data_IF_931904599941
#
_entry.id   IF_931904599941
#
_cell.length_a   1.000
_cell.length_b   1.000
_cell.length_c   1.000
_cell.angle_alpha   90.00
_cell.angle_beta   90.00
_cell.angle_gamma   90.00
#
_symmetry.space_group_name_H-M   'P 1'
#
loop_
_entity.id
_entity.type
_entity.pdbx_description
1 polymer ?
#
# COMPACT_ATOMS: atom_id res chain seq x y z
N UNK A 1 0.41 -31.03 1.33
CA UNK A 1 -0.38 -30.04 1.82
C UNK A 1 -1.38 -30.55 2.85
N UNK A 2 -1.02 -29.85 3.89
CA UNK A 2 -1.85 -30.47 5.28
C UNK A 2 -3.30 -29.35 5.16
N UNK A 3 -4.47 -30.52 5.00
CA UNK A 3 -5.64 -29.92 5.04
C UNK A 3 -5.84 -29.80 6.33
N UNK A 4 -6.65 -28.58 6.74
CA UNK A 4 -6.98 -28.13 7.63
C UNK A 4 -8.84 -28.31 7.52
N UNK A 5 -9.01 -28.78 8.74
CA UNK A 5 -11.00 -29.05 8.69
C UNK A 5 -11.37 -28.51 9.77
N UNK A 6 -12.24 -27.71 9.66
CA UNK A 6 -12.52 -27.35 11.03
C UNK A 6 -13.69 -28.21 11.37
N UNK A 7 -13.80 -28.16 12.95
CA UNK A 7 -13.90 -29.36 13.90
C UNK A 7 -15.08 -28.55 14.85
N UNK A 8 -16.48 -29.03 15.23
CA UNK A 8 -17.78 -27.94 15.97
C UNK A 8 -17.01 -28.58 17.12
N UNK A 9 -16.79 -27.62 17.62
CA UNK A 9 -16.41 -27.80 19.28
C UNK A 9 -17.84 -26.92 20.17
N UNK A 10 -18.02 -27.63 20.76
CA UNK A 10 -19.07 -26.72 22.20
C UNK A 10 -18.55 -25.31 22.51
N UNK A 11 -19.31 -24.44 22.65
CA UNK A 11 -19.10 -22.86 22.79
C UNK A 11 -19.19 -22.90 24.52
N UNK A 12 -17.92 -22.62 24.66
CA UNK A 12 -18.09 -22.37 26.42
C UNK A 12 -18.02 -20.65 27.20
N UNK A 13 -18.73 -20.03 27.69
CA UNK A 13 -18.51 -18.81 27.95
C UNK A 13 -17.41 -18.03 28.55
N UNK A 14 -16.68 -17.36 28.10
CA UNK A 14 -15.69 -16.41 28.95
C UNK A 14 -15.53 -16.91 29.83
N UNK A 15 -14.42 -17.38 31.27
CA UNK A 15 -14.57 -17.39 32.64
C UNK A 15 -14.27 -15.63 33.12
N UNK A 16 -15.40 -15.29 34.02
CA UNK A 16 -15.35 -13.96 35.07
C UNK A 16 -14.03 -13.59 35.45
N UNK A 17 -13.32 -12.42 35.02
CA UNK A 17 -12.07 -12.47 35.49
C UNK A 17 -10.66 -12.57 34.62
N UNK A 18 -11.28 -13.12 33.38
CA UNK A 18 -10.09 -13.41 32.22
C UNK A 18 -9.39 -13.00 31.79
N UNK A 19 -8.23 -12.39 31.68
CA UNK A 19 -7.33 -11.41 31.48
C UNK A 19 -7.59 -11.29 29.87
N UNK A 20 -7.61 -10.43 28.83
CA UNK A 20 -7.04 -10.64 27.69
C UNK A 20 -5.72 -10.78 27.37
N UNK A 21 -6.04 -12.45 26.39
CA UNK A 21 -4.86 -12.80 26.03
C UNK A 21 -4.14 -12.02 24.35
N UNK A 22 -5.08 -11.29 24.11
CA UNK A 22 -5.04 -10.48 22.67
C UNK A 22 -4.16 -9.15 23.35
N UNK A 23 -3.59 -8.94 22.08
CA UNK A 23 -1.99 -7.74 22.50
C UNK A 23 -2.87 -6.65 21.29
N UNK A 24 -3.82 -5.83 21.67
CA UNK A 24 -4.60 -5.23 20.58
C UNK A 24 -3.63 -4.43 19.61
N UNK A 25 -2.58 -3.90 20.38
CA UNK A 25 -1.75 -3.01 19.45
C UNK A 25 -0.99 -3.80 18.86
N UNK A 26 -0.44 -4.96 19.10
CA UNK A 26 0.78 -5.51 18.60
C UNK A 26 0.43 -6.52 17.24
N UNK A 27 -1.03 -6.91 18.06
CA UNK A 27 -1.64 -8.06 16.65
C UNK A 27 -1.99 -7.21 15.58
N UNK A 28 -3.17 -6.18 15.96
CA UNK A 28 -3.46 -4.96 14.75
C UNK A 28 -2.29 -4.61 14.05
N UNK A 29 -1.31 -4.65 14.18
CA UNK A 29 -0.21 -3.47 13.80
C UNK A 29 0.54 -4.76 12.92
N UNK A 30 0.26 -6.62 13.11
CA UNK A 30 0.46 -6.88 12.13
C UNK A 30 -0.24 -7.77 11.75
N UNK A 31 -1.61 -7.68 11.51
CA UNK A 31 -2.83 -7.83 10.87
C UNK A 31 -2.83 -6.76 9.84
N UNK A 32 -2.46 -5.50 10.20
CA UNK A 32 -2.64 -4.67 9.16
C UNK A 32 -1.47 -4.48 8.16
N UNK A 33 -0.38 -5.02 8.73
CA UNK A 33 0.89 -5.29 7.88
C UNK A 33 0.65 -6.62 6.89
N UNK A 34 -0.10 -7.16 7.31
CA UNK A 34 -0.35 -8.68 6.55
C UNK A 34 -1.07 -7.92 5.50
N UNK A 35 -1.95 -7.61 5.98
CA UNK A 35 -2.94 -6.75 4.81
C UNK A 35 -2.76 -6.05 3.78
N UNK A 36 -1.67 -5.53 4.36
CA UNK A 36 -0.79 -4.25 3.08
C UNK A 36 -0.19 -5.38 2.29
N UNK A 37 0.46 -6.07 2.69
CA UNK A 37 1.25 -7.08 1.64
C UNK A 37 0.25 -8.21 0.81
N UNK A 38 -0.64 -8.28 1.61
CA UNK A 38 -1.30 -9.49 0.71
C UNK A 38 -2.09 -8.46 -0.36
N UNK A 39 -2.59 -7.06 -0.57
CA UNK A 39 -2.97 -5.94 -1.13
C UNK A 39 -2.06 -5.85 -2.40
N UNK A 40 -0.72 -5.60 -2.06
CA UNK A 40 0.27 -5.62 -2.92
C UNK A 40 0.94 -7.14 -4.08
N UNK A 41 0.57 -7.96 -3.09
CA UNK A 41 0.52 -9.04 -4.02
C UNK A 41 -0.65 -9.42 -4.63
N UNK A 42 -2.01 -9.09 -4.30
CA UNK A 42 -2.87 -9.35 -5.38
C UNK A 42 -3.46 -8.22 -6.09
N UNK A 43 -3.34 -6.96 -6.07
CA UNK A 43 -3.20 -5.64 -6.96
C UNK A 43 -2.24 -5.03 -7.10
N UNK A 44 -0.42 -5.06 -7.35
CA UNK A 44 0.14 -4.55 -7.29
C UNK A 44 -0.03 -2.88 -7.52
N UNK A 45 -0.41 -2.73 -8.94
CA UNK A 45 -0.82 -1.29 -9.25
C UNK A 45 -1.58 -0.48 -8.50
N UNK A 46 -2.61 -1.21 -8.01
CA UNK A 46 -3.84 0.10 -7.29
C UNK A 46 -3.10 0.09 -6.46
N UNK A 47 -1.83 -0.86 -4.97
CA UNK A 47 -1.57 -0.51 -3.96
C UNK A 47 -0.15 0.64 -4.42
N UNK A 48 0.47 0.42 -5.24
CA UNK A 48 1.43 1.80 -5.13
C UNK A 48 1.20 3.24 -6.08
N UNK A 49 -0.17 2.86 -7.10
CA UNK A 49 -0.70 4.07 -7.69
C UNK A 49 -1.40 4.65 -6.16
N UNK A 50 -1.90 4.20 -5.35
CA UNK A 50 -2.68 4.86 -4.25
C UNK A 50 -1.26 5.69 -3.15
N UNK A 51 -0.12 5.17 -3.34
CA UNK A 51 0.96 5.45 -2.80
C UNK A 51 1.33 6.69 -3.85
N UNK A 52 1.50 6.41 -4.82
CA UNK A 52 1.54 8.04 -5.74
C UNK A 52 0.65 8.66 -5.75
N UNK A 53 -0.33 8.57 -5.98
CA UNK A 53 -1.41 10.11 -5.44
C UNK A 53 -1.60 10.54 -4.47
N UNK A 54 -1.18 10.05 -3.57
CA UNK A 54 -0.92 10.71 -1.80
C UNK A 54 -0.24 11.32 -2.57
N UNK A 55 1.48 10.81 -2.74
CA UNK A 55 2.49 12.12 -2.85
C UNK A 55 2.01 12.89 -3.69
N UNK A 56 1.71 12.76 -4.75
CA UNK A 56 1.42 13.99 -5.91
C UNK A 56 0.46 15.02 -4.88
N UNK A 57 -0.93 14.55 -4.12
CA UNK A 57 -1.80 15.49 -3.45
C UNK A 57 -0.90 16.60 -2.52
N UNK A 58 0.20 15.75 -1.55
CA UNK A 58 0.90 16.51 -0.64
C UNK A 58 1.82 17.23 -1.52
N UNK A 59 2.27 16.79 -2.84
CA UNK A 59 2.89 18.15 -3.13
C UNK A 59 2.24 19.26 -3.92
N UNK A 60 1.23 19.19 -4.06
CA UNK A 60 0.37 20.43 -5.00
C UNK A 60 -0.32 21.43 -3.69
N UNK A 61 -0.20 19.98 -2.11
CA UNK A 61 -0.45 21.37 -0.93
C UNK A 61 0.34 22.07 -0.46
N UNK A 62 1.20 22.22 -0.95
CA UNK A 62 2.51 23.35 -0.63
C UNK A 62 1.90 25.32 -1.51
N UNK A 63 2.36 25.90 -1.05
CA UNK A 63 1.83 27.57 -1.48
C UNK A 63 2.50 28.10 -2.80
N UNK A 64 3.42 27.35 -3.51
CA UNK A 64 4.52 27.16 -4.06
C UNK A 64 3.68 27.41 -5.84
N UNK A 65 2.68 26.87 -5.99
CA UNK A 65 2.10 26.89 -7.29
C UNK A 65 1.52 28.21 -7.33
N UNK A 66 0.62 28.39 -5.93
CA UNK A 66 -0.72 29.78 -5.65
C UNK A 66 0.83 30.90 -5.69
N UNK A 67 2.40 31.04 -5.09
CA UNK A 67 3.11 31.67 -4.86
C UNK A 67 3.28 32.44 -6.30
N UNK A 68 3.95 31.60 -6.80
CA UNK A 68 4.26 31.32 -8.69
C UNK A 68 3.71 31.97 -9.31
N UNK A 69 2.10 31.91 -9.75
CA UNK A 69 1.25 32.45 -10.19
C UNK A 69 1.25 33.87 -10.15
N UNK A 70 1.23 33.78 -8.88
CA UNK A 70 0.94 35.80 -8.17
C UNK A 70 2.63 36.24 -8.44
N UNK A 71 3.68 35.90 -8.01
CA UNK A 71 4.82 36.63 -8.27
C UNK A 71 5.88 36.12 -9.16
N UNK A 72 5.77 35.63 -9.58
CA UNK A 72 7.03 34.94 -10.58
C UNK A 72 8.05 34.71 -10.19
N UNK A 73 8.06 34.51 -8.77
CA UNK A 73 9.06 34.40 -8.55
C UNK A 73 8.88 32.90 -7.41
N UNK A 74 10.30 32.50 -7.10
CA UNK A 74 10.06 31.24 -6.08
C UNK A 74 10.83 31.74 -4.66
N UNK A 75 10.06 32.46 -3.60
CA UNK A 75 10.52 32.89 -2.62
C UNK A 75 11.50 32.17 -1.53
N UNK A 76 10.35 30.35 -1.39
CA UNK A 76 11.08 29.19 -0.73
C UNK A 76 11.25 28.41 -1.60
N UNK A 77 12.94 28.22 -1.63
CA UNK A 77 13.77 27.49 -1.96
C UNK A 77 13.60 26.06 -1.66
N UNK A 78 13.42 26.12 -0.26
CA UNK A 78 13.45 24.44 0.18
C UNK A 78 12.18 24.02 -0.05
N UNK A 79 11.15 24.50 -0.23
CA UNK A 79 9.58 23.91 -0.30
C UNK A 79 9.49 23.41 -1.82
N UNK A 80 10.03 24.36 -2.66
CA UNK A 80 10.02 23.66 -4.58
C UNK A 80 11.12 22.49 -4.42
N UNK A 81 12.18 22.18 -3.51
CA UNK A 81 12.90 21.15 -3.68
C UNK A 81 12.49 19.81 -2.94
N UNK A 82 11.32 20.37 -2.00
CA UNK A 82 10.89 19.80 -1.10
C UNK A 82 9.37 18.76 -2.13
N UNK A 83 8.72 19.86 -2.80
CA UNK A 83 7.37 19.65 -4.14
C UNK A 83 8.25 18.59 -5.40
N UNK A 84 9.13 19.24 -5.50
CA UNK A 84 9.88 18.40 -7.24
C UNK A 84 9.74 16.81 -6.54
N UNK A 85 10.75 16.63 -4.96
CA UNK A 85 11.10 15.26 -5.04
C UNK A 85 9.84 14.85 -4.64
N UNK A 86 8.95 15.25 -4.18
CA UNK A 86 7.11 14.39 -3.72
C UNK A 86 6.92 14.40 -5.14
N UNK A 87 6.53 14.57 -6.43
CA UNK A 87 6.73 14.51 -7.52
C UNK A 87 7.28 13.86 -8.07
N UNK A 88 8.40 13.42 -8.02
CA UNK A 88 9.49 12.58 -8.69
C UNK A 88 9.26 11.41 -7.70
N UNK A 89 8.91 11.06 -6.54
CA UNK A 89 8.70 9.88 -6.05
C UNK A 89 7.63 9.69 -6.09
N UNK A 90 6.46 10.44 -6.53
CA UNK A 90 5.22 10.06 -6.62
C UNK A 90 4.53 9.25 -8.36
N UNK A 91 5.60 9.67 -9.44
CA UNK A 91 5.62 8.85 -10.52
C UNK A 91 6.56 7.73 -10.54
N UNK A 92 7.69 7.76 -9.90
CA UNK A 92 8.47 6.24 -9.54
C UNK A 92 7.26 5.31 -9.09
N UNK A 93 6.84 5.13 -7.85
CA UNK A 93 5.77 4.85 -7.79
C UNK A 93 4.81 4.28 -8.38
N UNK A 94 4.30 5.54 -9.19
CA UNK A 94 3.52 5.00 -10.21
C UNK A 94 3.92 3.84 -11.78
N UNK A 95 5.00 4.42 -11.70
CA UNK A 95 5.99 3.34 -12.65
C UNK A 95 6.18 1.76 -12.18
N UNK A 96 6.40 1.86 -10.91
CA UNK A 96 6.83 0.83 -10.10
C UNK A 96 5.86 -0.16 -10.24
N UNK A 97 4.31 0.40 -9.98
CA UNK A 97 3.04 -0.09 -9.70
C UNK A 97 2.83 -1.36 -10.97
N UNK A 98 2.93 -0.25 -12.35
CA UNK A 98 2.96 -0.51 -13.89
C UNK A 98 3.74 -2.06 -14.18
N UNK A 99 5.05 -1.83 -13.60
CA UNK A 99 5.89 -3.23 -13.88
C UNK A 99 5.56 -3.86 -13.27
N UNK A 100 5.13 -4.38 -11.55
CA UNK A 100 4.76 -5.28 -10.81
C UNK A 100 3.44 -5.45 -11.58
N UNK A 101 2.23 -4.94 -12.08
CA UNK A 101 1.35 -5.09 -12.64
C UNK A 101 1.64 -5.90 -13.32
N UNK A 102 2.68 -6.18 -14.73
CA UNK A 102 2.99 -6.46 -15.99
C UNK A 102 3.48 -7.81 -15.31
N UNK A 103 4.43 -7.25 -14.55
CA UNK A 103 4.92 -8.44 -14.42
C UNK A 103 4.11 -9.90 -13.77
N UNK A 104 3.52 -9.44 -13.10
CA UNK A 104 2.50 -10.43 -12.04
C UNK A 104 1.58 -11.45 -13.14
N UNK A 105 1.21 -10.41 -14.36
CA UNK A 105 0.28 -10.90 -15.39
C UNK A 105 0.94 -12.06 -15.92
N UNK A 106 2.28 -11.54 -16.38
CA UNK A 106 2.75 -12.51 -17.25
C UNK A 106 3.08 -13.82 -16.61
N UNK A 107 3.53 -13.88 -15.19
CA UNK A 107 3.80 -14.85 -13.61
C UNK A 107 2.34 -16.04 -14.33
N UNK A 108 1.13 -14.90 -14.50
CA UNK A 108 0.13 -15.33 -14.23
C UNK A 108 0.03 -16.82 -15.73
N UNK A 109 0.08 -15.95 -16.47
CA UNK A 109 0.16 -16.43 -18.31
C UNK A 109 0.78 -17.43 -18.14
N UNK A 110 2.08 -17.88 -17.86
CA UNK A 110 3.42 -18.91 -17.82
C UNK A 110 2.73 -19.64 -16.83
N UNK A 111 2.00 -19.65 -16.02
CA UNK A 111 1.50 -20.70 -14.80
C UNK A 111 0.72 -21.55 -16.33
N UNK A 112 -0.37 -20.48 -16.11
CA UNK A 112 -1.35 -21.16 -17.34
C UNK A 112 -0.84 -22.24 -18.47
N UNK A 113 -0.13 -21.74 -19.73
CA UNK A 113 0.61 -22.16 -20.33
C UNK A 113 1.29 -23.84 -19.61
N UNK A 114 1.95 -23.55 -18.45
CA UNK A 114 2.71 -25.15 -17.86
C UNK A 114 1.25 -26.09 -17.24
N UNK A 115 0.00 -25.34 -17.31
CA UNK A 115 -0.94 -26.24 -16.83
C UNK A 115 -1.38 -26.87 -17.90
N UNK A 116 -1.73 -26.34 -19.38
CA UNK A 116 -2.48 -27.17 -20.55
C UNK A 116 -1.13 -27.34 -21.24
N UNK A 117 -0.28 -27.61 -21.88
CA UNK A 117 0.76 -28.63 -21.57
C UNK A 117 1.06 -29.83 -20.78
#
# INVERSE_FOLDING_TARGET
MRTSAEIVTRYYARPEGSASKLKSYRDGARILAFMGFLFKEVRPFAFFGVIGAALFMAAFGAPIIVEYERTGLVPRLPTAVLATGLVLLSWLSFVCGLILDSVSRGRLEAKRLAYLS
#
